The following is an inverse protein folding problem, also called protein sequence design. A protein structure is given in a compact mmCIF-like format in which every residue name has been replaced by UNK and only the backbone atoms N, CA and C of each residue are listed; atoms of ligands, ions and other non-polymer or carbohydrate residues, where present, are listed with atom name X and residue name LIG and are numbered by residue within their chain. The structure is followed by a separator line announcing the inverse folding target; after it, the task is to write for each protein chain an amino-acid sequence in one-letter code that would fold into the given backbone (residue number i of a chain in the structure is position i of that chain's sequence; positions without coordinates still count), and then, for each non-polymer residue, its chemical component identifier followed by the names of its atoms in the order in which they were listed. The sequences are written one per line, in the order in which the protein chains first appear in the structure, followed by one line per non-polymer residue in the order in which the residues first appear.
data_IF_714398869847
#
_entry.id   IF_714398869847
#
_cell.length_a   1.000
_cell.length_b   1.000
_cell.length_c   1.000
_cell.angle_alpha   90.00
_cell.angle_beta   90.00
_cell.angle_gamma   90.00
#
_symmetry.space_group_name_H-M   'P 1'
#
loop_
_entity.id
_entity.type
_entity.pdbx_description
1 polymer ?
#
# COMPACT_ATOMS: atom_id res chain seq x y z
N UNK A 1 -5.40 -35.70 25.37
CA UNK A 1 -4.56 -35.37 24.19
C UNK A 1 -5.08 -34.19 23.72
N UNK A 2 -4.19 -33.45 24.05
CA UNK A 2 -4.34 -32.10 23.49
C UNK A 2 -3.23 -31.82 22.39
N UNK A 3 -4.59 -31.00 21.71
CA UNK A 3 -3.83 -31.20 19.86
C UNK A 3 -3.21 -30.08 19.92
N UNK A 4 -1.46 -29.73 19.53
CA UNK A 4 -1.28 -28.60 19.50
C UNK A 4 -1.73 -27.68 18.21
N UNK A 5 -2.01 -26.94 18.62
CA UNK A 5 -2.20 -25.72 17.16
C UNK A 5 -0.92 -25.48 17.11
N UNK A 6 -0.47 -25.90 15.71
CA UNK A 6 -0.05 -25.58 14.81
C UNK A 6 0.97 -23.80 14.90
N UNK A 7 1.61 -23.47 15.43
CA UNK A 7 1.85 -22.01 14.81
C UNK A 7 1.74 -21.87 13.46
N UNK A 8 0.78 -21.28 12.79
CA UNK A 8 0.87 -20.49 11.62
C UNK A 8 1.90 -19.92 11.24
N UNK A 9 2.74 -20.59 9.94
CA UNK A 9 3.85 -20.22 9.67
C UNK A 9 3.65 -18.98 8.90
N UNK A 10 4.92 -17.84 9.30
CA UNK A 10 4.59 -16.58 8.19
C UNK A 10 4.71 -16.86 7.45
N UNK A 11 3.75 -16.82 6.60
CA UNK A 11 4.46 -16.91 5.05
C UNK A 11 5.35 -15.72 4.94
N UNK A 12 6.10 -15.99 3.47
CA UNK A 12 7.14 -15.17 2.38
C UNK A 12 6.92 -13.70 3.25
N UNK A 13 7.74 -13.15 3.69
CA UNK A 13 7.65 -11.92 4.44
C UNK A 13 7.54 -11.03 2.92
N UNK A 14 6.78 -10.04 3.15
CA UNK A 14 6.18 -8.57 2.31
C UNK A 14 7.45 -8.35 1.41
N UNK A 15 8.56 -8.33 1.71
CA UNK A 15 10.14 -8.28 0.95
C UNK A 15 9.90 -9.28 0.08
N UNK A 16 9.81 -10.60 0.19
CA UNK A 16 10.16 -11.62 -0.40
C UNK A 16 8.89 -11.40 -1.46
N UNK A 17 7.74 -11.16 -1.31
CA UNK A 17 6.33 -10.94 -2.12
C UNK A 17 6.60 -9.84 -3.15
N UNK A 18 7.24 -8.90 -2.65
CA UNK A 18 7.73 -7.75 -3.87
C UNK A 18 8.62 -8.05 -4.25
N UNK A 19 9.65 -8.90 -3.72
CA UNK A 19 10.94 -8.59 -4.80
C UNK A 19 10.52 -9.71 -6.09
N UNK A 20 9.50 -10.80 -5.61
CA UNK A 20 9.02 -11.46 -6.96
C UNK A 20 8.12 -11.47 -7.85
N UNK A 21 7.39 -9.74 -7.38
CA UNK A 21 6.24 -8.98 -8.12
C UNK A 21 6.93 -9.09 -9.69
N UNK A 22 5.96 -9.46 -10.86
CA UNK A 22 6.19 -9.21 -12.15
C UNK A 22 5.18 -7.69 -12.60
N UNK A 23 5.40 -6.74 -12.88
CA UNK A 23 5.20 -5.65 -13.67
C UNK A 23 4.53 -6.06 -15.02
N UNK A 24 3.27 -5.72 -15.32
CA UNK A 24 2.42 -6.46 -15.97
C UNK A 24 2.20 -5.05 -17.18
N UNK A 25 2.55 -4.00 -16.75
CA UNK A 25 2.18 -2.64 -17.57
C UNK A 25 1.19 -1.89 -16.57
N UNK A 26 0.88 -0.46 -17.68
CA UNK A 26 -0.22 -0.27 -17.67
C UNK A 26 -1.70 -0.82 -17.99
N UNK A 27 -2.16 -0.44 -16.94
CA UNK A 27 -4.22 -0.50 -17.50
C UNK A 27 -4.61 -0.40 -16.83
N UNK A 28 -5.58 0.67 -17.92
CA UNK A 28 -7.00 1.37 -17.79
C UNK A 28 -7.79 0.42 -16.79
N UNK A 29 -8.13 0.52 -15.31
CA UNK A 29 -9.44 0.09 -14.61
C UNK A 29 -9.96 1.04 -13.96
N UNK A 30 -11.28 0.54 -14.08
CA UNK A 30 -12.46 1.64 -13.06
C UNK A 30 -12.83 0.66 -12.34
N UNK A 31 -13.16 1.70 -10.86
CA UNK A 31 -13.11 1.55 -9.43
C UNK A 31 -14.40 2.52 -9.32
N UNK A 32 -14.96 2.32 -8.22
CA UNK A 32 -15.85 3.32 -7.74
C UNK A 32 -15.40 5.08 -7.62
N UNK A 33 -14.61 4.75 -6.97
CA UNK A 33 -13.31 5.77 -6.99
C UNK A 33 -13.38 6.51 -8.51
N UNK A 34 -13.65 6.02 -9.74
CA UNK A 34 -13.33 6.43 -11.04
C UNK A 34 -12.81 5.50 -11.94
N UNK A 35 -12.17 6.20 -13.01
CA UNK A 35 -11.11 5.58 -13.81
C UNK A 35 -9.70 6.05 -14.03
N UNK A 36 -8.56 5.00 -13.51
CA UNK A 36 -7.10 5.00 -13.35
C UNK A 36 -6.55 4.38 -14.53
N UNK A 37 -5.53 5.08 -14.97
CA UNK A 37 -4.78 4.56 -15.33
C UNK A 37 -3.44 3.80 -14.57
N UNK A 38 -3.37 2.85 -14.73
CA UNK A 38 -2.97 2.25 -13.29
C UNK A 38 -1.52 0.58 -13.65
N UNK A 39 -0.51 0.96 -13.47
CA UNK A 39 0.52 -0.08 -13.39
C UNK A 39 0.27 -1.34 -12.58
N UNK A 40 -0.22 -2.12 -13.31
CA UNK A 40 -0.93 -3.37 -12.81
C UNK A 40 0.71 -3.98 -12.18
N UNK A 41 1.10 -4.67 -11.09
CA UNK A 41 1.44 -5.95 -10.78
C UNK A 41 0.91 -7.07 -9.85
N UNK A 42 1.60 -8.18 -10.57
CA UNK A 42 1.30 -9.80 -9.66
C UNK A 42 2.53 -10.23 -8.92
N UNK A 43 1.88 -9.97 -8.04
CA UNK A 43 2.86 -10.83 -6.70
C UNK A 43 3.16 -12.05 -6.85
N UNK A 44 4.62 -12.74 -6.81
CA UNK A 44 4.99 -14.35 -6.79
C UNK A 44 4.41 -14.76 -5.43
N UNK A 45 3.80 -16.05 -5.61
CA UNK A 45 3.90 -17.13 -4.43
C UNK A 45 2.62 -18.05 -4.84
N UNK A 46 2.43 -18.57 -3.63
CA UNK A 46 1.81 -20.35 -3.69
C UNK A 46 0.62 -19.27 -3.64
N UNK A 47 -0.28 -18.07 -3.49
CA UNK A 47 -1.43 -17.40 -4.02
C UNK A 47 -0.88 -15.86 -4.76
N UNK A 48 -0.83 -16.12 -5.70
CA UNK A 48 -0.91 -14.91 -6.87
C UNK A 48 -1.82 -14.18 -6.21
N UNK A 49 -1.15 -12.75 -6.18
CA UNK A 49 -1.91 -11.53 -5.74
C UNK A 49 -1.91 -10.10 -6.93
N UNK A 50 -2.93 -9.80 -7.44
CA UNK A 50 -2.80 -8.47 -8.43
C UNK A 50 -2.53 -7.19 -7.82
N UNK A 51 -1.99 -6.13 -7.68
CA UNK A 51 -2.38 -4.83 -7.37
C UNK A 51 -2.09 -4.16 -8.33
N UNK A 52 -3.13 -3.05 -8.68
CA UNK A 52 -2.97 -1.74 -9.33
C UNK A 52 -2.64 -0.60 -8.91
N UNK A 53 -1.87 -0.18 -8.93
CA UNK A 53 -1.10 1.14 -8.24
C UNK A 53 -1.10 2.65 -9.49
N UNK A 54 -1.99 3.58 -9.05
CA UNK A 54 -2.21 4.83 -9.80
C UNK A 54 -1.24 6.12 -9.30
N UNK A 55 -1.66 7.04 -9.84
CA UNK A 55 -1.02 8.45 -8.87
C UNK A 55 -2.16 9.38 -8.06
N UNK A 56 -2.54 8.52 -7.18
CA UNK A 56 -3.60 8.90 -5.79
C UNK A 56 -3.22 8.76 -4.78
N UNK A 57 -3.71 9.58 -3.68
CA UNK A 57 -3.33 9.22 -1.99
C UNK A 57 -2.94 7.70 -2.11
N UNK A 58 -2.07 7.41 -1.40
CA UNK A 58 -1.52 5.86 -0.67
C UNK A 58 -1.63 4.81 -2.22
N UNK A 59 -1.80 5.32 -3.07
CA UNK A 59 -1.37 4.08 -4.78
C UNK A 59 -2.01 3.39 -4.88
N UNK A 60 -2.65 2.58 -3.94
CA UNK A 60 -3.49 1.97 -4.53
C UNK A 60 -4.78 1.99 -5.22
N UNK A 61 -5.28 1.53 -5.93
CA UNK A 61 -6.60 1.50 -6.45
C UNK A 61 -7.33 0.36 -6.71
N UNK A 62 -6.82 -0.88 -6.99
CA UNK A 62 -7.36 -2.43 -6.26
C UNK A 62 -6.30 -2.99 -5.56
N UNK A 63 -6.62 -4.17 -5.06
CA UNK A 63 -6.13 -5.39 -4.85
C UNK A 63 -7.19 -6.49 -5.57
N UNK A 64 -6.77 -7.88 -5.88
CA UNK A 64 -7.31 -8.72 -5.83
C UNK A 64 -7.09 -9.96 -5.67
N UNK A 65 -7.15 -11.03 -4.92
CA UNK A 65 -6.70 -12.32 -4.28
C UNK A 65 -7.76 -13.24 -4.10
N UNK A 66 -7.46 -14.97 -3.55
CA UNK A 66 -7.84 -15.51 -3.52
C UNK A 66 -9.46 -15.31 -2.43
N UNK A 67 -8.83 -14.79 -1.71
CA UNK A 67 -10.13 -14.34 -0.52
C UNK A 67 -10.91 -13.57 -0.72
N UNK A 68 -10.81 -12.97 -1.79
CA UNK A 68 -11.24 -11.32 -2.23
C UNK A 68 -10.54 -10.41 -2.97
N UNK A 69 -11.62 -8.94 -3.34
CA UNK A 69 -11.30 -8.04 -3.73
C UNK A 69 -11.01 -6.98 -3.02
N UNK A 70 -10.37 -5.59 -3.30
CA UNK A 70 -10.21 -4.63 -2.71
C UNK A 70 -10.58 -3.38 -3.93
N UNK A 71 -11.16 -2.37 -3.75
CA UNK A 71 -11.33 -1.13 -4.89
C UNK A 71 -11.33 -0.54 -3.91
N UNK A 72 -10.86 0.87 -4.81
CA UNK A 72 -10.67 2.41 -4.02
C UNK A 72 -12.36 2.94 -4.19
N UNK A 73 -12.74 3.08 -3.02
CA UNK A 73 -13.93 3.31 -3.25
C UNK A 73 -14.15 4.82 -3.25
N UNK A 74 -13.51 5.96 -2.49
CA UNK A 74 -13.50 6.90 -2.87
C UNK A 74 -11.85 7.61 -2.20
N UNK A 75 -11.39 8.77 -2.28
CA UNK A 75 -10.57 9.36 -1.78
C UNK A 75 -10.33 10.68 -1.96
N UNK A 76 -9.92 11.45 -0.83
CA UNK A 76 -9.72 13.10 -0.90
C UNK A 76 -8.57 14.03 -1.58
N UNK A 77 -8.55 15.32 -2.14
CA UNK A 77 -7.55 16.05 -2.62
C UNK A 77 -7.09 16.74 -1.63
N UNK A 78 -8.44 17.53 -1.03
CA UNK A 78 -8.83 18.86 -0.61
C UNK A 78 -8.99 19.02 0.74
N UNK A 79 -8.28 18.30 1.29
CA UNK A 79 -8.16 18.27 3.48
C UNK A 79 -8.08 19.77 3.33
N UNK A 80 -9.06 20.76 3.89
CA UNK A 80 -8.06 21.92 4.54
C UNK A 80 -7.89 22.04 5.63
N UNK A 81 -6.56 22.76 6.04
CA UNK A 81 -5.98 22.83 7.64
C UNK A 81 -7.18 23.62 7.78
N UNK A 82 -7.78 23.11 9.69
CA UNK A 82 -8.29 24.06 10.40
C UNK A 82 -7.19 24.88 11.22
N UNK A 83 -6.09 24.73 11.13
CA UNK A 83 -4.75 25.38 11.89
C UNK A 83 -4.53 26.77 11.55
N UNK A 84 -5.01 27.97 12.12
CA UNK A 84 -4.95 29.12 11.86
C UNK A 84 -4.13 29.81 12.36
N UNK A 85 -2.94 29.28 13.01
CA UNK A 85 -2.54 29.33 13.92
C UNK A 85 -0.97 30.09 12.97
N UNK A 86 -0.03 30.90 13.29
CA UNK A 86 1.21 30.94 12.81
C UNK A 86 1.78 29.45 12.73
N UNK A 87 2.56 28.56 12.16
CA UNK A 87 3.93 28.09 12.44
C UNK A 87 4.89 28.44 13.41
N UNK A 88 5.35 27.86 14.97
CA UNK A 88 6.11 28.21 15.47
C UNK A 88 7.59 27.68 14.51
N UNK A 89 8.32 28.46 14.58
CA UNK A 89 10.00 28.31 13.85
C UNK A 89 10.16 27.47 15.19
N UNK A 90 10.99 26.31 15.02
CA UNK A 90 11.69 25.54 15.77
C UNK A 90 13.24 25.27 15.21
N UNK A 91 13.83 25.69 16.76
CA UNK A 91 15.38 25.66 16.58
C UNK A 91 15.63 24.15 16.64
N UNK A 92 15.80 23.75 15.39
CA UNK A 92 16.87 22.18 15.67
C UNK A 92 17.89 22.69 16.24
N UNK A 93 18.09 22.03 17.66
CA UNK A 93 19.54 21.98 18.46
C UNK A 93 20.31 21.47 17.00
N UNK A 94 21.39 22.06 17.28
CA UNK A 94 22.92 21.02 16.47
C UNK A 94 22.83 19.50 17.09
N UNK A 95 23.11 18.97 16.02
CA UNK A 95 23.74 17.68 16.19
C UNK A 95 24.78 17.18 17.36
N UNK A 96 24.40 16.52 18.33
CA UNK A 96 25.30 16.42 19.11
C UNK A 96 26.98 15.60 18.25
N UNK A 97 27.88 16.22 18.61
CA UNK A 97 28.89 15.85 18.09
C UNK A 97 29.39 14.72 19.13
N UNK A 98 29.35 13.33 18.60
CA UNK A 98 29.56 12.43 19.40
C UNK A 98 30.81 12.18 20.40
N UNK A 99 30.80 11.43 21.67
CA UNK A 99 32.05 10.65 22.30
C UNK A 99 31.83 9.46 21.61
#
# INVERSE_FOLDING_TARGET
MLAALGDADPGPGWEDQCATAIDLGIERITVPAGAFDAHHYRAGGETPTDVWLADVPFGMVKLFQSSGKMELASYGADAKSSITEKPIDVEIPPKPEGR
#
